data_IF_894151807207
#
_entry.id   IF_894151807207
#
_cell.length_a   1.000
_cell.length_b   1.000
_cell.length_c   1.000
_cell.angle_alpha   90.00
_cell.angle_beta   90.00
_cell.angle_gamma   90.00
#
_symmetry.space_group_name_H-M   'P 1'
#
loop_
_entity.id
_entity.type
_entity.pdbx_description
1 polymer ?
#
# COMPACT_ATOMS: atom_id res chain seq x y z
N UNK A 1 -28.61 -2.79 10.14
CA UNK A 1 -27.50 -1.25 9.61
C UNK A 1 -26.13 -1.57 9.78
N UNK A 2 -25.41 -2.18 9.19
CA UNK A 2 -24.26 -1.96 8.64
C UNK A 2 -23.59 -1.33 6.87
N UNK A 3 -24.24 -0.16 7.11
CA UNK A 3 -23.30 0.66 5.63
C UNK A 3 -22.23 0.57 6.09
N UNK A 4 -21.27 0.16 5.73
CA UNK A 4 -20.06 1.06 5.29
C UNK A 4 -18.61 0.36 5.81
N UNK A 5 -18.22 -0.82 6.12
CA UNK A 5 -16.82 -0.90 6.08
C UNK A 5 -16.78 -1.64 4.89
N UNK A 6 -15.83 -0.80 4.02
CA UNK A 6 -14.79 -0.43 2.82
C UNK A 6 -13.74 -1.55 3.17
N UNK A 7 -14.38 -2.78 2.32
CA UNK A 7 -13.44 -3.94 2.50
C UNK A 7 -12.14 -3.48 1.54
N UNK A 8 -11.15 -3.74 2.72
CA UNK A 8 -9.96 -3.60 2.03
C UNK A 8 -9.21 -5.19 1.64
N UNK A 9 -9.15 -5.27 0.39
CA UNK A 9 -8.41 -6.50 -0.31
C UNK A 9 -7.03 -7.04 0.30
N UNK A 10 -6.52 -5.71 0.96
CA UNK A 10 -5.04 -5.85 1.50
C UNK A 10 -4.83 -5.43 2.64
N UNK A 11 -4.45 -5.85 4.10
CA UNK A 11 -3.89 -5.43 5.15
C UNK A 11 -3.05 -5.94 6.18
N UNK A 12 -3.47 -5.38 7.21
CA UNK A 12 -2.05 -5.81 8.37
C UNK A 12 -2.81 -6.12 9.37
N UNK A 13 -3.12 -7.52 10.09
CA UNK A 13 -3.30 -7.83 11.22
C UNK A 13 -2.50 -8.00 12.36
N UNK A 14 -2.69 -6.77 13.70
CA UNK A 14 -2.23 -6.51 14.56
C UNK A 14 -2.31 -8.21 15.50
N UNK A 15 -1.64 -8.98 16.06
CA UNK A 15 -1.93 -9.87 17.30
C UNK A 15 -0.81 -9.28 18.26
N UNK A 16 -1.76 -9.18 19.50
CA UNK A 16 -1.02 -9.04 20.68
C UNK A 16 -1.44 -10.64 21.57
N UNK A 17 0.13 -10.65 21.72
CA UNK A 17 -0.07 -11.88 22.75
C UNK A 17 0.38 -12.12 24.11
N UNK A 18 -0.26 -11.73 24.87
CA UNK A 18 0.65 -11.91 26.54
C UNK A 18 0.71 -12.84 26.67
N UNK A 19 2.07 -13.16 27.21
CA UNK A 19 2.83 -14.55 27.65
C UNK A 19 2.62 -14.46 28.89
N UNK A 20 2.76 -16.06 29.78
CA UNK A 20 2.79 -16.05 30.53
C UNK A 20 3.75 -15.34 31.79
N UNK A 21 4.76 -15.45 31.12
CA UNK A 21 6.22 -14.55 31.73
C UNK A 21 5.69 -12.64 31.68
N UNK A 22 4.41 -12.67 31.42
CA UNK A 22 4.15 -10.93 31.66
C UNK A 22 4.93 -10.19 30.62
N UNK A 23 5.15 -10.83 29.53
CA UNK A 23 6.08 -10.09 28.37
C UNK A 23 4.72 -10.24 26.95
N UNK A 24 4.98 -8.81 26.05
CA UNK A 24 3.68 -8.80 25.07
C UNK A 24 4.13 -8.97 24.11
N UNK A 25 4.10 -10.02 23.03
CA UNK A 25 4.51 -10.60 21.69
C UNK A 25 4.01 -9.59 21.06
N UNK A 26 4.18 -8.88 19.94
CA UNK A 26 3.51 -8.22 19.30
C UNK A 26 3.91 -8.76 17.58
N UNK A 27 2.94 -9.31 16.84
CA UNK A 27 3.06 -10.01 15.53
C UNK A 27 2.37 -8.79 14.75
N UNK A 28 2.79 -8.58 13.15
CA UNK A 28 2.18 -8.11 12.45
C UNK A 28 2.02 -9.85 11.44
N UNK A 29 0.35 -9.73 10.80
CA UNK A 29 0.32 -10.07 9.63
C UNK A 29 0.10 -9.80 8.00
N UNK A 30 0.70 -9.94 7.32
CA UNK A 30 0.35 -9.46 6.15
C UNK A 30 -0.85 -10.24 5.59
N UNK A 31 -1.83 -9.81 5.58
CA UNK A 31 -2.92 -10.40 4.01
C UNK A 31 -3.15 -9.78 2.76
N UNK A 32 -3.28 -10.33 2.11
CA UNK A 32 -3.79 -10.21 0.57
C UNK A 32 -5.06 -11.10 0.36
N UNK A 33 -5.88 -10.46 0.65
CA UNK A 33 -7.66 -11.31 0.21
C UNK A 33 -8.09 -11.05 -1.49
N UNK A 34 -7.73 -12.25 -2.24
CA UNK A 34 -8.25 -11.93 -3.28
C UNK A 34 -9.76 -12.16 -4.14
N UNK A 35 -10.44 -13.23 -2.85
CA UNK A 35 -11.92 -13.23 -3.32
C UNK A 35 -12.40 -11.88 -2.99
N UNK A 36 -13.71 -12.02 -4.36
CA UNK A 36 -14.53 -10.72 -3.97
C UNK A 36 -16.05 -11.22 -3.05
N UNK A 37 -15.88 -10.42 -1.97
CA UNK A 37 -17.03 -10.56 -1.13
C UNK A 37 -18.22 -10.90 -1.15
N UNK A 38 -18.72 -12.43 -0.14
CA UNK A 38 -20.19 -12.95 -0.81
C UNK A 38 -21.10 -11.66 -0.78
N UNK A 39 -21.62 -11.69 -2.04
CA UNK A 39 -22.62 -10.67 -2.17
C UNK A 39 -24.13 -11.81 -2.97
N UNK A 40 -25.56 -11.00 -3.12
CA UNK A 40 -26.48 -11.86 -4.19
C UNK A 40 -25.98 -11.05 -5.18
N UNK A 41 -26.03 -12.30 -6.29
CA UNK A 41 -25.93 -11.94 -7.72
C UNK A 41 -27.34 -11.32 -8.15
N UNK A 42 -27.65 -9.66 -8.47
CA UNK A 42 -28.47 -9.19 -8.45
C UNK A 42 -29.47 -9.97 -10.18
N UNK A 43 -28.16 -10.15 -11.33
CA UNK A 43 -28.39 -10.37 -12.02
C UNK A 43 -29.02 -12.05 -12.18
N UNK A 44 -28.80 -12.98 -11.32
CA UNK A 44 -29.12 -14.06 -11.14
C UNK A 44 -30.54 -14.30 -9.96
N UNK A 45 -30.64 -13.35 -9.23
CA UNK A 45 -31.78 -13.15 -7.79
C UNK A 45 -33.01 -12.60 -8.51
N UNK A 46 -33.85 -13.57 -9.36
CA UNK A 46 -35.41 -13.29 -9.57
C UNK A 46 -36.05 -14.28 -9.13
N UNK A 47 -37.58 -13.76 -8.55
CA UNK A 47 -38.86 -14.37 -8.28
C UNK A 47 -39.89 -13.61 -9.09
N UNK A 48 -40.94 -14.91 -9.37
CA UNK A 48 -42.15 -14.53 -10.20
C UNK A 48 -43.24 -15.39 -9.89
N UNK A 49 -44.13 -15.60 -10.39
CA UNK A 49 -45.66 -16.09 -10.58
C UNK A 49 -45.65 -16.42 -11.74
N UNK A 50 -46.06 -17.06 -12.92
CA UNK A 50 -46.88 -17.68 -13.92
C UNK A 50 -48.42 -18.02 -13.83
N UNK A 51 -49.14 -17.23 -14.53
CA UNK A 51 -50.64 -17.33 -14.19
C UNK A 51 -50.66 -18.70 -14.86
N UNK A 52 -51.20 -19.46 -13.98
CA UNK A 52 -51.97 -20.60 -14.20
C UNK A 52 -50.83 -22.00 -13.48
N UNK A 53 -49.51 -21.56 -13.34
CA UNK A 53 -48.73 -22.31 -12.54
C UNK A 53 -49.53 -22.86 -11.22
N UNK A 54 -48.88 -23.64 -10.79
CA UNK A 54 -48.92 -24.58 -9.56
C UNK A 54 -47.96 -23.78 -8.47
N UNK A 55 -46.87 -23.24 -8.86
CA UNK A 55 -45.79 -22.71 -7.67
C UNK A 55 -45.02 -21.93 -8.70
N UNK A 56 -44.50 -20.59 -8.10
CA UNK A 56 -43.84 -19.24 -8.16
C UNK A 56 -42.38 -20.22 -8.09
N UNK A 57 -41.69 -18.82 -9.10
CA UNK A 57 -40.54 -19.68 -9.21
C UNK A 57 -39.24 -18.34 -8.46
N UNK A 58 -38.37 -19.20 -7.70
CA UNK A 58 -37.26 -18.22 -7.07
C UNK A 58 -35.65 -18.97 -7.45
N UNK A 59 -35.15 -17.88 -8.16
CA UNK A 59 -34.16 -18.04 -9.02
C UNK A 59 -32.97 -17.18 -7.96
N UNK A 60 -32.43 -17.54 -7.62
CA UNK A 60 -31.14 -17.12 -6.71
C UNK A 60 -29.64 -17.38 -7.06
N UNK A 61 -29.06 -16.77 -7.31
CA UNK A 61 -27.52 -16.78 -7.34
C UNK A 61 -26.55 -16.08 -6.09
N UNK A 62 -25.37 -16.15 -6.01
CA UNK A 62 -24.02 -15.70 -5.64
C UNK A 62 -22.92 -14.90 -6.13
N UNK A 63 -22.53 -14.45 -5.80
CA UNK A 63 -21.23 -13.83 -6.16
C UNK A 63 -20.36 -13.85 -5.24
N UNK A 64 -18.97 -13.94 -5.52
CA UNK A 64 -17.80 -14.11 -4.50
C UNK A 64 -17.95 -14.72 -3.36
N UNK A 65 -17.19 -15.15 -2.24
CA UNK A 65 -17.16 -15.85 -1.26
C UNK A 65 -16.40 -17.08 -1.48
N UNK A 66 -16.64 -18.27 -0.88
CA UNK A 66 -16.39 -19.84 -1.42
C UNK A 66 -17.00 -20.45 -1.30
N UNK A 67 -16.92 -21.32 -2.46
CA UNK A 67 -18.11 -22.44 -2.89
C UNK A 67 -17.92 -23.89 -2.37
N UNK A 68 -18.68 -24.99 -1.71
CA UNK A 68 -20.36 -24.60 -2.74
C UNK A 68 -21.27 -23.59 -1.21
N UNK A 69 -22.37 -23.01 -1.83
CA UNK A 69 -23.05 -22.02 -1.19
C UNK A 69 -23.93 -22.93 -0.70
N UNK A 70 -24.97 -22.50 0.56
CA UNK A 70 -25.70 -23.46 1.04
C UNK A 70 -26.97 -22.26 0.84
N UNK A 71 -27.99 -22.69 0.42
CA UNK A 71 -29.40 -21.20 0.37
C UNK A 71 -30.59 -21.95 1.39
N UNK A 72 -31.38 -21.26 2.14
CA UNK A 72 -32.35 -21.87 2.91
C UNK A 72 -33.20 -20.61 2.41
N UNK A 73 -34.32 -21.27 1.58
CA UNK A 73 -35.62 -20.49 1.30
C UNK A 73 -36.09 -20.45 2.86
N UNK A 74 -36.56 -19.11 3.51
CA UNK A 74 -37.50 -19.50 4.71
C UNK A 74 -38.65 -18.56 4.44
N UNK A 75 -39.45 -18.44 5.21
CA UNK A 75 -40.90 -18.07 5.90
C UNK A 75 -40.06 -16.36 6.33
N UNK A 76 -40.81 -15.27 6.18
CA UNK A 76 -40.28 -14.02 7.06
C UNK A 76 -40.84 -14.37 8.65
N UNK A 77 -41.05 -14.69 9.12
CA UNK A 77 -41.05 -15.18 10.26
C UNK A 77 -39.84 -16.11 10.65
N UNK A 78 -39.03 -16.52 9.83
CA UNK A 78 -38.21 -17.58 9.55
C UNK A 78 -37.69 -18.96 9.80
N UNK A 79 -39.15 -19.18 9.91
CA UNK A 79 -39.67 -21.11 9.39
C UNK A 79 -38.80 -21.32 7.79
N UNK A 80 -37.93 -22.50 8.15
CA UNK A 80 -37.36 -22.98 6.82
C UNK A 80 -38.10 -23.93 6.13
N UNK A 81 -38.59 -23.32 4.55
CA UNK A 81 -39.21 -24.24 3.81
C UNK A 81 -38.42 -25.20 2.85
N UNK A 82 -37.17 -24.51 2.54
CA UNK A 82 -36.34 -25.47 1.37
C UNK A 82 -34.89 -25.48 2.20
N UNK A 83 -33.81 -25.96 1.63
CA UNK A 83 -32.36 -25.91 1.71
C UNK A 83 -32.00 -26.92 0.72
N UNK A 84 -31.28 -25.50 -0.31
CA UNK A 84 -30.34 -26.18 -1.25
C UNK A 84 -28.63 -25.90 -0.89
N UNK A 85 -27.61 -27.16 -1.59
CA UNK A 85 -26.12 -26.54 -1.76
C UNK A 85 -25.91 -26.60 -3.47
N UNK A 86 -25.11 -25.58 -3.94
CA UNK A 86 -24.42 -25.68 -5.11
C UNK A 86 -23.83 -24.90 -5.33
N UNK A 87 -22.46 -24.71 -6.09
CA UNK A 87 -21.65 -24.28 -6.87
C UNK A 87 -21.99 -23.00 -7.44
N UNK A 88 -23.45 -23.02 -7.88
CA UNK A 88 -24.08 -21.49 -8.35
C UNK A 88 -25.59 -21.20 -7.89
N UNK A 89 -26.20 -20.76 -8.60
CA UNK A 89 -27.46 -20.19 -8.46
C UNK A 89 -28.29 -21.92 -8.16
N UNK A 90 -29.51 -21.08 -7.90
CA UNK A 90 -30.48 -22.65 -7.62
C UNK A 90 -31.70 -22.11 -7.95
N UNK A 91 -33.00 -22.71 -7.99
CA UNK A 91 -34.19 -22.23 -8.60
C UNK A 91 -35.01 -22.93 -7.41
N UNK A 92 -36.04 -22.30 -6.35
CA UNK A 92 -36.92 -23.13 -5.52
C UNK A 92 -38.50 -23.06 -6.41
N UNK A 93 -39.13 -23.84 -6.02
CA UNK A 93 -40.23 -23.85 -6.68
C UNK A 93 -41.52 -23.89 -5.37
N UNK A 94 -41.95 -22.45 -4.90
CA UNK A 94 -42.95 -22.61 -3.75
C UNK A 94 -44.24 -21.06 -3.81
N UNK A 95 -45.04 -21.57 -3.29
CA UNK A 95 -45.71 -20.34 -3.21
C UNK A 95 -46.70 -19.59 -4.30
N UNK A 96 -47.50 -19.20 -3.58
CA UNK A 96 -48.76 -18.14 -5.23
C UNK A 96 -47.93 -16.79 -5.12
N UNK A 97 -48.46 -16.29 -6.31
CA UNK A 97 -48.47 -14.70 -6.13
C UNK A 97 -48.95 -14.11 -5.19
N UNK A 98 -48.12 -12.90 -4.76
CA UNK A 98 -47.61 -12.11 -3.35
C UNK A 98 -47.26 -12.81 -2.50
N UNK A 99 -46.81 -14.55 -2.46
CA UNK A 99 -46.03 -14.68 -1.43
C UNK A 99 -45.01 -14.30 -1.50
N UNK A 100 -44.37 -13.78 0.08
CA UNK A 100 -43.21 -13.42 0.41
C UNK A 100 -42.01 -14.49 1.33
N UNK A 101 -40.98 -14.30 0.72
CA UNK A 101 -39.86 -14.93 1.68
C UNK A 101 -38.80 -14.38 1.84
N UNK A 102 -37.85 -14.76 2.39
CA UNK A 102 -36.32 -14.38 3.00
C UNK A 102 -35.58 -15.74 2.49
N UNK A 103 -34.55 -15.21 2.05
CA UNK A 103 -33.34 -16.34 1.83
C UNK A 103 -32.03 -15.76 2.71
N UNK A 104 -31.70 -16.55 2.93
CA UNK A 104 -30.07 -17.41 4.26
C UNK A 104 -29.70 -18.03 2.79
N UNK A 105 -28.05 -17.24 2.85
CA UNK A 105 -27.00 -18.14 1.80
C UNK A 105 -25.99 -17.92 2.39
N UNK A 106 -25.13 -19.01 2.97
CA UNK A 106 -23.82 -19.30 3.57
C UNK A 106 -22.81 -20.03 2.84
N UNK A 107 -21.65 -19.25 2.43
CA UNK A 107 -20.36 -19.68 1.64
C UNK A 107 -19.83 -21.07 2.60
N UNK A 108 -18.64 -21.81 2.01
CA UNK A 108 -18.29 -22.77 2.43
C UNK A 108 -17.02 -22.68 4.02
N UNK A 109 -17.16 -21.44 4.47
CA UNK A 109 -16.71 -20.52 5.05
C UNK A 109 -17.41 -20.03 5.94
N UNK A 110 -18.81 -19.95 6.31
CA UNK A 110 -19.24 -19.80 7.05
C UNK A 110 -19.79 -18.22 6.85
N UNK A 111 -19.46 -17.66 6.22
CA UNK A 111 -19.68 -16.57 5.50
C UNK A 111 -21.58 -16.54 5.41
N UNK A 112 -21.97 -15.35 6.15
CA UNK A 112 -24.03 -15.80 5.41
C UNK A 112 -24.24 -14.47 4.54
N UNK A 113 -25.05 -14.44 4.04
CA UNK A 113 -25.64 -12.89 3.85
C UNK A 113 -27.58 -13.11 3.45
N UNK A 114 -27.82 -12.43 3.69
CA UNK A 114 -29.17 -12.27 4.04
C UNK A 114 -30.14 -11.74 2.92
N UNK A 115 -30.84 -12.31 2.51
CA UNK A 115 -31.90 -11.17 0.83
C UNK A 115 -33.21 -11.57 1.47
N UNK A 116 -33.69 -10.18 2.27
CA UNK A 116 -34.85 -10.02 2.60
C UNK A 116 -35.82 -9.67 1.33
N UNK A 117 -37.24 -10.12 1.61
CA UNK A 117 -38.28 -9.89 0.88
C UNK A 117 -38.30 -10.06 -0.44
N UNK A 118 -38.06 -11.34 -0.91
CA UNK A 118 -38.59 -12.18 -1.85
C UNK A 118 -40.53 -12.50 -2.38
N UNK A 119 -40.61 -11.07 -3.09
CA UNK A 119 -42.07 -11.52 -3.63
C UNK A 119 -41.95 -11.89 -4.84
N UNK A 120 -43.08 -12.91 -4.25
CA UNK A 120 -43.52 -13.33 -5.72
C UNK A 120 -44.71 -12.81 -6.33
N UNK A 121 -44.30 -12.11 -7.75
CA UNK A 121 -44.76 -11.57 -8.82
C UNK A 121 -45.34 -11.25 -10.03
N UNK A 122 -45.95 -10.94 -10.53
CA UNK A 122 -45.88 -11.01 -12.42
C UNK A 122 -44.50 -10.38 -12.82
N UNK A 123 -44.34 -11.63 -13.66
CA UNK A 123 -43.39 -11.43 -14.85
C UNK A 123 -43.10 -10.14 -15.26
N UNK A 124 -44.10 -9.84 -15.74
CA UNK A 124 -43.77 -8.25 -16.44
C UNK A 124 -43.27 -7.19 -15.38
N UNK A 125 -43.62 -7.26 -13.91
CA UNK A 125 -43.25 -6.21 -12.88
C UNK A 125 -42.39 -6.65 -12.72
N UNK A 126 -41.15 -7.49 -13.16
CA UNK A 126 -39.37 -7.64 -12.97
C UNK A 126 -38.46 -6.97 -13.57
N UNK A 127 -39.50 -6.17 -15.02
CA UNK A 127 -37.82 -5.74 -15.82
C UNK A 127 -37.28 -4.58 -14.94
N UNK A 128 -36.10 -4.63 -15.16
CA UNK A 128 -34.98 -3.88 -14.70
C UNK A 128 -34.17 -4.51 -13.41
N UNK A 129 -34.96 -5.71 -12.98
CA UNK A 129 -34.53 -5.96 -11.28
C UNK A 129 -33.46 -7.15 -11.67
N UNK A 130 -33.24 -7.24 -12.63
CA UNK A 130 -31.65 -8.42 -12.95
C UNK A 130 -30.87 -7.38 -13.88
N UNK A 131 -30.60 -6.25 -13.03
CA UNK A 131 -29.69 -5.33 -13.98
C UNK A 131 -27.73 -5.36 -12.86
N UNK A 132 -26.93 -5.44 -13.65
CA UNK A 132 -25.65 -6.26 -13.19
C UNK A 132 -24.90 -5.13 -13.75
N UNK A 133 -24.00 -4.50 -13.36
CA UNK A 133 -22.82 -3.82 -13.08
C UNK A 133 -21.14 -5.28 -13.40
N UNK A 134 -20.77 -4.77 -14.61
CA UNK A 134 -19.63 -5.36 -14.77
C UNK A 134 -18.61 -4.96 -15.04
N UNK A 135 -17.37 -4.88 -14.25
CA UNK A 135 -16.36 -4.30 -14.61
C UNK A 135 -14.80 -5.38 -15.14
N UNK A 136 -14.25 -5.32 -15.95
CA UNK A 136 -13.03 -5.92 -16.23
C UNK A 136 -11.48 -5.70 -16.92
N UNK A 137 -10.91 -5.99 -16.90
CA UNK A 137 -9.62 -5.31 -17.32
C UNK A 137 -9.26 -5.78 -19.24
N UNK A 138 -8.71 -4.94 -19.86
CA UNK A 138 -8.41 -4.79 -21.22
C UNK A 138 -7.68 -5.75 -21.12
N UNK A 139 -8.04 -7.05 -22.62
CA UNK A 139 -7.64 -8.01 -22.75
C UNK A 139 -8.19 -9.23 -22.00
N UNK A 140 -8.85 -9.13 -20.77
CA UNK A 140 -9.73 -10.03 -20.17
C UNK A 140 -10.84 -10.69 -20.80
N UNK A 141 -11.20 -12.21 -20.37
CA UNK A 141 -12.23 -12.86 -20.81
C UNK A 141 -13.32 -12.28 -20.27
N UNK A 142 -14.67 -11.48 -21.01
CA UNK A 142 -15.84 -11.10 -20.32
C UNK A 142 -16.84 -12.48 -20.80
N UNK A 143 -17.72 -12.88 -19.74
CA UNK A 143 -18.91 -13.61 -19.82
C UNK A 143 -19.67 -13.09 -19.15
N UNK A 144 -20.74 -12.63 -19.77
CA UNK A 144 -22.42 -11.96 -19.45
C UNK A 144 -23.36 -13.51 -19.70
N UNK A 145 -23.97 -13.87 -18.41
CA UNK A 145 -24.61 -14.66 -18.76
C UNK A 145 -26.00 -14.19 -17.83
N UNK A 146 -27.01 -14.37 -18.80
CA UNK A 146 -28.78 -14.08 -18.38
C UNK A 146 -28.74 -15.16 -17.80
N UNK A 147 -29.83 -14.81 -16.48
CA UNK A 147 -30.52 -16.07 -15.83
C UNK A 147 -31.69 -16.61 -16.65
N UNK A 148 -30.78 -18.05 -16.42
CA UNK A 148 -31.86 -19.37 -16.62
C UNK A 148 -32.88 -19.75 -16.49
N UNK A 149 -33.69 -19.63 -17.57
CA UNK A 149 -34.97 -20.55 -17.37
C UNK A 149 -35.58 -21.35 -17.97
N UNK A 150 -36.06 -22.67 -18.13
CA UNK A 150 -36.59 -24.15 -18.71
C UNK A 150 -37.07 -23.67 -20.39
N UNK A 151 -36.51 -23.85 -20.54
CA UNK A 151 -37.61 -23.35 -22.18
C UNK A 151 -37.58 -21.84 -22.40
N UNK A 152 -36.88 -20.90 -21.74
CA UNK A 152 -36.85 -19.67 -22.39
C UNK A 152 -36.05 -19.34 -23.24
N UNK A 153 -36.35 -17.88 -24.44
CA UNK A 153 -35.71 -17.85 -25.60
C UNK A 153 -35.02 -16.08 -24.77
N UNK A 154 -33.83 -15.91 -25.57
CA UNK A 154 -32.48 -14.81 -25.15
C UNK A 154 -33.01 -14.28 -26.40
N UNK A 155 -32.90 -12.72 -25.81
CA UNK A 155 -32.40 -11.52 -27.35
C UNK A 155 -31.71 -10.67 -26.92
N UNK A 156 -30.37 -10.59 -27.03
CA UNK A 156 -29.34 -9.56 -26.69
C UNK A 156 -29.84 -8.21 -27.87
N UNK A 157 -29.16 -7.26 -27.57
CA UNK A 157 -29.28 -6.24 -27.89
C UNK A 157 -27.84 -5.58 -27.05
N UNK A 158 -27.17 -5.55 -27.97
CA UNK A 158 -25.11 -5.07 -28.17
C UNK A 158 -24.93 -3.66 -28.00
N UNK A 159 -23.89 -3.08 -27.44
CA UNK A 159 -23.75 -2.00 -27.44
C UNK A 159 -23.11 -1.28 -28.83
N UNK A 160 -23.14 -2.07 -29.65
CA UNK A 160 -23.13 -1.52 -31.35
C UNK A 160 -24.07 -2.00 -32.12
N UNK A 161 -25.49 -2.22 -31.45
CA UNK A 161 -26.30 -2.38 -31.94
C UNK A 161 -27.12 -3.28 -32.54
N UNK A 162 -25.76 -4.42 -32.79
CA UNK A 162 -25.79 -5.56 -32.73
C UNK A 162 -26.86 -6.70 -32.12
N UNK A 163 -27.66 -8.05 -32.99
CA UNK A 163 -28.30 -8.84 -31.90
C UNK A 163 -27.73 -10.17 -31.32
N UNK A 164 -27.91 -11.11 -30.16
CA UNK A 164 -27.32 -12.52 -30.23
C UNK A 164 -29.06 -12.87 -29.64
N UNK A 165 -28.84 -14.65 -29.69
CA UNK A 165 -29.42 -15.52 -29.45
C UNK A 165 -29.34 -16.06 -28.55
N UNK A 166 -27.98 -15.82 -27.77
CA UNK A 166 -27.06 -17.09 -26.70
C UNK A 166 -27.48 -16.69 -25.46
N UNK A 167 -27.97 -18.07 -24.71
CA UNK A 167 -28.02 -17.28 -22.88
C UNK A 167 -26.79 -16.48 -22.49
N UNK A 168 -25.79 -17.08 -23.37
CA UNK A 168 -24.22 -16.23 -22.62
C UNK A 168 -23.68 -15.88 -23.49
N UNK A 169 -23.29 -14.64 -23.31
CA UNK A 169 -22.17 -13.58 -24.39
C UNK A 169 -20.80 -14.10 -23.82
N UNK A 170 -19.93 -14.34 -24.63
CA UNK A 170 -18.84 -14.79 -24.27
C UNK A 170 -17.94 -14.07 -25.04
N UNK A 171 -16.74 -13.21 -24.88
CA UNK A 171 -15.66 -12.09 -25.83
C UNK A 171 -14.44 -11.47 -24.86
N UNK A 172 -13.55 -11.88 -25.39
CA UNK A 172 -12.66 -10.88 -24.80
C UNK A 172 -12.71 -9.06 -24.31
N UNK A 173 -12.75 -8.56 -23.69
CA UNK A 173 -12.85 -7.33 -22.91
C UNK A 173 -11.96 -6.67 -23.54
N UNK A 174 -12.32 -5.48 -24.60
CA UNK A 174 -11.76 -4.55 -25.46
C UNK A 174 -12.88 -3.02 -25.29
N UNK A 175 -11.95 -1.74 -25.28
CA UNK A 175 -12.86 -0.85 -24.60
C UNK A 175 -14.08 -0.29 -26.12
N UNK A 176 -13.29 -0.91 -26.98
CA UNK A 176 -15.22 -0.66 -27.54
C UNK A 176 -16.05 -1.59 -27.61
N UNK A 177 -15.87 -2.71 -26.69
CA UNK A 177 -17.23 -3.75 -26.00
C UNK A 177 -17.54 -3.21 -24.77
N UNK A 178 -17.26 -2.32 -24.45
CA UNK A 178 -18.03 -1.43 -23.33
C UNK A 178 -19.16 -0.45 -23.50
N UNK A 179 -19.92 -0.91 -22.45
CA UNK A 179 -21.54 -0.20 -22.54
C UNK A 179 -22.61 -0.89 -22.13
N UNK A 180 -24.08 -0.78 -22.45
CA UNK A 180 -24.85 -1.58 -21.91
C UNK A 180 -25.52 -2.20 -23.01
N UNK A 181 -25.78 -3.60 -22.49
CA UNK A 181 -25.87 -4.68 -22.76
C UNK A 181 -27.72 -5.36 -22.78
N UNK A 182 -28.88 -5.43 -23.19
CA UNK A 182 -29.72 -5.59 -22.85
C UNK A 182 -30.49 -6.36 -23.18
N UNK A 183 -30.99 -8.09 -22.49
CA UNK A 183 -31.52 -8.77 -22.68
C UNK A 183 -33.11 -9.17 -22.75
N UNK A 184 -33.30 -9.73 -23.41
CA UNK A 184 -35.12 -9.81 -23.62
C UNK A 184 -35.18 -11.66 -23.42
N UNK A 185 -35.59 -11.96 -22.04
CA UNK A 185 -36.08 -13.04 -21.75
C UNK A 185 -37.17 -13.81 -21.63
N UNK A 186 -37.57 -14.39 -23.06
CA UNK A 186 -38.98 -14.58 -23.00
C UNK A 186 -39.15 -15.96 -22.56
N UNK A 187 -40.16 -16.08 -21.74
CA UNK A 187 -40.77 -17.11 -20.60
C UNK A 187 -41.70 -17.73 -21.80
N UNK A 188 -41.36 -19.26 -22.30
CA UNK A 188 -42.47 -19.80 -23.14
C UNK A 188 -43.62 -20.79 -22.02
N UNK A 189 -43.44 -20.76 -20.91
CA UNK A 189 -44.44 -20.95 -20.14
C UNK A 189 -45.31 -20.38 -19.32
N UNK A 190 -45.54 -18.75 -19.28
CA UNK A 190 -46.25 -18.06 -19.00
C UNK A 190 -46.67 -16.54 -20.43
N UNK A 191 -45.96 -17.01 -21.38
CA UNK A 191 -45.25 -15.72 -22.43
C UNK A 191 -45.75 -14.57 -21.72
N UNK A 192 -44.53 -14.33 -21.08
CA UNK A 192 -44.20 -12.86 -20.82
C UNK A 192 -42.49 -12.92 -20.72
N UNK A 193 -42.30 -12.07 -20.93
CA UNK A 193 -41.08 -11.20 -21.16
C UNK A 193 -39.87 -10.48 -19.77
N UNK A 194 -39.30 -10.79 -19.76
CA UNK A 194 -37.95 -10.16 -18.53
C UNK A 194 -37.31 -9.44 -19.39
N UNK A 195 -36.86 -8.43 -18.92
CA UNK A 195 -35.73 -7.73 -19.60
C UNK A 195 -34.83 -7.16 -18.18
N UNK A 196 -33.64 -7.55 -18.73
CA UNK A 196 -32.50 -7.33 -17.97
C UNK A 196 -31.36 -6.48 -18.57
N UNK A 197 -30.66 -5.78 -17.94
CA UNK A 197 -29.79 -4.63 -18.05
C UNK A 197 -28.56 -4.98 -17.31
N UNK A 198 -27.24 -5.00 -18.57
CA UNK A 198 -25.59 -5.33 -17.72
C UNK A 198 -25.01 -4.07 -18.18
N UNK A 199 -24.23 -3.61 -17.67
CA UNK A 199 -23.34 -2.35 -17.71
C UNK A 199 -22.09 -2.81 -18.14
N UNK A 200 -21.28 -3.16 -18.92
CA UNK A 200 -19.45 -3.24 -18.95
C UNK A 200 -18.63 -2.51 -18.69
N UNK A 201 -18.30 -1.93 -17.81
CA UNK A 201 -17.04 -1.29 -17.99
C UNK A 201 -15.60 -1.92 -18.34
N UNK A 202 -14.69 -1.17 -19.12
CA UNK A 202 -13.26 -1.79 -19.22
C UNK A 202 -12.02 -0.92 -18.75
N UNK A 203 -11.62 -1.33 -18.00
CA UNK A 203 -10.31 -0.36 -17.36
C UNK A 203 -8.94 -1.41 -18.53
N UNK A 204 -8.35 0.02 -18.92
CA UNK A 204 -6.74 -0.58 -19.18
C UNK A 204 -5.99 0.37 -18.12
N UNK A 205 -5.00 -0.12 -17.24
CA UNK A 205 -4.03 0.28 -16.37
C UNK A 205 -2.82 -0.01 -16.86
N UNK A 206 -1.58 0.63 -17.28
CA UNK A 206 -0.63 0.18 -17.57
C UNK A 206 1.10 1.10 -16.60
N UNK A 207 1.44 0.36 -15.79
CA UNK A 207 2.40 1.36 -14.99
C UNK A 207 3.57 1.53 -16.11
N UNK A 208 4.37 2.96 -15.37
CA UNK A 208 5.99 3.14 -15.99
C UNK A 208 6.52 1.84 -15.90
N UNK A 209 7.05 1.35 -16.93
CA UNK A 209 8.64 0.07 -16.96
C UNK A 209 9.67 0.63 -16.47
N UNK A 210 9.98 2.14 -16.53
CA UNK A 210 11.25 3.12 -15.85
C UNK A 210 12.24 1.98 -14.84
N UNK A 211 13.05 2.42 -14.84
CA UNK A 211 14.13 1.47 -13.71
C UNK A 211 14.48 3.04 -13.05
N UNK A 212 14.91 3.26 -11.87
CA UNK A 212 15.35 4.25 -11.03
C UNK A 212 16.38 3.53 -10.26
N UNK A 213 17.23 4.16 -10.07
CA UNK A 213 18.36 4.15 -9.16
C UNK A 213 19.11 4.97 -8.57
N UNK A 214 18.80 4.72 -6.77
CA UNK A 214 19.31 5.72 -6.16
C UNK A 214 20.23 5.45 -5.15
N UNK A 215 21.13 6.39 -4.33
CA UNK A 215 22.35 5.60 -3.81
C UNK A 215 22.13 7.09 -2.31
N UNK A 216 21.71 6.26 -1.20
CA UNK A 216 21.99 7.16 0.13
C UNK A 216 22.79 6.68 1.33
N UNK A 217 22.67 7.10 2.22
CA UNK A 217 23.19 6.37 3.36
C UNK A 217 22.03 5.91 4.99
N UNK A 218 22.62 4.87 5.02
CA UNK A 218 21.75 4.47 6.52
C UNK A 218 21.11 5.31 6.87
N UNK A 219 20.16 5.52 7.55
CA UNK A 219 19.01 6.38 8.20
C UNK A 219 18.41 7.87 7.96
N UNK A 220 19.28 7.75 6.05
CA UNK A 220 18.92 9.07 5.04
C UNK A 220 17.62 8.41 4.34
N UNK A 221 16.95 9.14 3.89
CA UNK A 221 15.66 9.27 3.49
C UNK A 221 16.15 9.28 1.47
N UNK A 222 15.52 8.04 0.70
CA UNK A 222 15.36 8.45 -0.28
C UNK A 222 14.05 8.51 -1.15
N UNK A 223 13.80 9.32 -2.29
CA UNK A 223 12.61 9.86 -2.68
C UNK A 223 12.85 8.78 -4.12
N UNK A 224 11.55 8.43 -4.62
CA UNK A 224 11.43 7.73 -5.81
C UNK A 224 9.98 8.64 -6.05
N UNK A 225 9.86 8.69 -7.29
CA UNK A 225 8.60 9.49 -8.21
C UNK A 225 8.48 8.79 -9.58
N UNK A 226 8.55 8.01 -9.34
CA UNK A 226 8.50 7.48 -10.99
C UNK A 226 7.15 7.68 -11.87
N UNK A 227 7.44 8.34 -13.46
CA UNK A 227 5.93 8.57 -14.59
C UNK A 227 4.54 8.26 -13.83
N UNK A 228 3.75 8.60 -13.83
CA UNK A 228 2.46 8.41 -13.30
C UNK A 228 1.68 7.42 -14.61
N UNK A 229 1.17 6.92 -13.99
CA UNK A 229 0.85 5.08 -14.78
C UNK A 229 -0.78 5.44 -15.92
N UNK A 230 -0.35 4.80 -17.12
CA UNK A 230 -1.67 5.39 -17.75
C UNK A 230 -2.89 4.21 -17.71
N UNK A 231 -3.94 5.26 -17.31
CA UNK A 231 -5.25 4.86 -16.88
C UNK A 231 -5.98 4.73 -17.86
N UNK A 232 -7.37 3.83 -18.41
CA UNK A 232 -8.29 4.51 -19.09
C UNK A 232 -9.71 3.67 -18.45
N UNK A 233 -10.93 4.06 -19.08
CA UNK A 233 -12.38 3.48 -18.47
C UNK A 233 -12.70 3.47 -19.89
N UNK A 234 -13.39 2.28 -20.44
CA UNK A 234 -13.99 2.59 -21.71
C UNK A 234 -12.98 3.44 -22.88
N UNK A 235 -11.54 3.42 -23.02
CA UNK A 235 -10.81 4.06 -23.60
C UNK A 235 -11.14 6.10 -23.30
N UNK A 236 -11.71 5.68 -22.41
CA UNK A 236 -11.98 7.32 -22.08
C UNK A 236 -10.54 7.57 -20.71
N UNK A 237 -9.89 8.81 -20.58
CA UNK A 237 -8.81 8.76 -19.68
C UNK A 237 -9.49 9.12 -18.10
N UNK A 238 -8.65 8.12 -17.21
CA UNK A 238 -9.30 8.29 -15.67
C UNK A 238 -8.38 8.89 -14.74
N UNK A 239 -8.82 10.05 -13.98
CA UNK A 239 -8.36 11.04 -13.27
C UNK A 239 -7.54 9.97 -12.52
N UNK A 240 -6.40 10.78 -11.68
CA UNK A 240 -5.07 10.29 -10.84
C UNK A 240 -5.73 9.66 -9.37
N UNK A 241 -6.58 10.77 -9.15
CA UNK A 241 -7.51 10.56 -8.02
C UNK A 241 -8.31 9.21 -7.52
N UNK A 242 -8.61 8.80 -8.98
CA UNK A 242 -9.06 7.44 -8.58
C UNK A 242 -8.46 5.93 -8.83
N UNK A 243 -7.26 6.20 -9.03
CA UNK A 243 -6.34 5.27 -8.99
C UNK A 243 -6.15 5.15 -7.31
N UNK A 244 -5.72 4.06 -7.02
CA UNK A 244 -4.95 2.82 -5.82
C UNK A 244 -3.80 2.56 -6.02
N UNK A 245 -2.59 3.68 -4.93
CA UNK A 245 -0.91 3.13 -5.37
C UNK A 245 -1.03 2.46 -3.72
N UNK A 246 0.25 1.42 -4.06
CA UNK A 246 0.97 0.55 -2.97
C UNK A 246 2.51 0.56 -3.16
N UNK A 247 3.44 1.06 -2.55
CA UNK A 247 4.67 0.87 -2.90
C UNK A 247 5.23 -0.51 -1.59
N UNK A 248 5.81 -1.35 -2.39
CA UNK A 248 6.69 -2.74 -1.93
C UNK A 248 7.76 -2.41 -1.80
N UNK A 249 8.59 -3.30 -1.19
CA UNK A 249 10.01 -3.45 -1.12
C UNK A 249 10.90 -4.68 -0.98
N UNK A 250 11.90 -4.76 -1.37
CA UNK A 250 12.30 -6.41 -0.95
C UNK A 250 13.61 -6.08 -0.75
N UNK A 251 14.36 -7.14 -0.61
CA UNK A 251 16.16 -7.79 -0.96
C UNK A 251 15.91 -8.71 -1.77
N UNK A 252 15.80 -9.18 -2.67
CA UNK A 252 15.37 -10.50 -3.24
C UNK A 252 14.77 -10.69 -4.23
N UNK A 253 14.73 -9.24 -5.71
CA UNK A 253 13.37 -8.84 -6.60
C UNK A 253 13.02 -10.06 -7.37
N UNK A 254 14.01 -11.29 -7.35
CA UNK A 254 13.99 -12.70 -8.28
C UNK A 254 12.49 -13.10 -7.54
N UNK A 255 12.33 -12.88 -6.23
CA UNK A 255 10.77 -13.92 -5.30
C UNK A 255 10.17 -13.10 -5.26
N UNK A 256 9.28 -13.63 -6.21
CA UNK A 256 7.88 -13.22 -6.10
C UNK A 256 7.31 -12.82 -4.63
N UNK A 257 7.37 -13.69 -3.70
CA UNK A 257 6.76 -13.95 -2.54
C UNK A 257 7.25 -12.87 -1.38
N UNK A 258 8.65 -12.28 -1.61
CA UNK A 258 9.53 -11.79 -0.89
C UNK A 258 9.03 -10.17 -0.68
N UNK A 259 7.96 -9.39 -1.85
CA UNK A 259 7.90 -8.47 -1.78
C UNK A 259 7.06 -8.13 -0.44
N UNK A 260 7.46 -6.89 -0.05
CA UNK A 260 6.33 -6.51 1.22
C UNK A 260 5.67 -5.24 1.23
N UNK A 261 4.36 -4.80 1.29
CA UNK A 261 3.98 -3.52 1.48
C UNK A 261 4.71 -2.64 2.41
N UNK A 262 5.40 -1.43 1.89
CA UNK A 262 5.52 -0.43 2.62
C UNK A 262 4.15 0.08 3.30
N UNK A 263 4.34 0.36 4.75
CA UNK A 263 3.02 0.56 5.66
C UNK A 263 2.96 2.47 5.31
N UNK A 264 1.21 2.46 4.81
CA UNK A 264 1.05 4.19 4.57
C UNK A 264 1.50 4.47 3.32
N UNK A 265 2.38 3.39 2.45
CA UNK A 265 3.25 3.98 1.26
C UNK A 265 2.07 4.18 0.17
N UNK A 266 0.76 5.05 0.14
CA UNK A 266 -0.22 5.16 -0.79
C UNK A 266 -0.26 6.02 -1.49
N UNK A 267 1.17 6.74 -1.87
CA UNK A 267 0.95 8.11 -3.13
C UNK A 267 1.39 7.57 -3.96
N UNK A 268 1.47 8.19 -5.18
CA UNK A 268 2.49 8.29 -6.31
C UNK A 268 3.50 8.02 -6.35
N UNK A 269 4.93 8.79 -5.36
CA UNK A 269 5.62 8.84 -4.79
C UNK A 269 6.14 8.18 -3.24
N UNK A 270 6.83 7.51 -3.32
CA UNK A 270 7.39 7.37 -2.00
C UNK A 270 8.85 7.96 -1.62
N UNK A 271 9.10 8.68 -0.14
CA UNK A 271 10.32 8.08 0.74
C UNK A 271 10.14 7.60 1.57
N UNK A 272 11.57 6.58 1.33
CA UNK A 272 12.03 5.58 2.00
C UNK A 272 13.04 5.79 3.09
N UNK A 273 13.29 5.20 4.06
CA UNK A 273 14.62 5.14 4.94
C UNK A 273 14.82 3.69 5.00
N UNK A 274 16.12 3.36 4.83
CA UNK A 274 16.84 2.35 5.43
C UNK A 274 17.90 2.06 6.70
N UNK A 275 17.22 1.42 7.65
CA UNK A 275 18.17 1.86 8.75
C UNK A 275 19.57 1.12 8.79
N UNK A 276 19.32 0.14 7.72
CA UNK A 276 20.66 -0.77 7.78
C UNK A 276 21.54 -1.04 5.91
N UNK A 277 22.59 -0.90 5.82
CA UNK A 277 23.36 -0.62 4.13
C UNK A 277 22.86 -2.12 3.85
N UNK A 278 23.08 -2.06 2.62
CA UNK A 278 22.48 -3.07 1.80
C UNK A 278 21.83 -2.54 0.42
N UNK A 279 21.28 -3.54 -0.42
CA UNK A 279 20.72 -3.10 -1.94
C UNK A 279 19.20 -3.12 -1.48
N UNK A 280 18.31 -2.56 -1.47
CA UNK A 280 16.49 -2.72 -1.37
C UNK A 280 16.60 -2.39 -2.60
N UNK A 281 14.86 -3.38 -2.72
CA UNK A 281 14.41 -2.94 -4.27
C UNK A 281 13.08 -2.49 -4.40
N UNK A 282 12.41 -1.42 -4.87
CA UNK A 282 11.17 -1.22 -4.34
C UNK A 282 10.26 -0.90 -5.61
N UNK A 283 9.14 -1.23 -5.70
CA UNK A 283 7.84 -0.99 -7.23
C UNK A 283 6.58 -0.45 -6.36
N UNK A 284 6.16 0.41 -7.25
CA UNK A 284 4.77 0.97 -6.81
C UNK A 284 3.58 -0.15 -8.01
N UNK A 285 2.80 -0.30 -6.80
CA UNK A 285 1.76 -1.38 -7.55
C UNK A 285 0.21 -0.27 -7.51
N UNK A 286 -0.57 -0.27 -8.66
CA UNK A 286 -1.89 0.72 -9.08
C UNK A 286 -2.55 -0.42 -9.35
N UNK A 287 -3.90 0.11 -8.78
CA UNK A 287 -5.03 -0.48 -9.03
C UNK A 287 -6.02 0.46 -9.90
N UNK A 288 -6.69 -0.04 -10.36
CA UNK A 288 -8.07 0.67 -11.15
C UNK A 288 -8.99 -0.39 -11.21
N UNK A 289 -9.99 -0.71 -10.22
CA UNK A 289 -11.13 -1.56 -10.05
C UNK A 289 -10.29 -2.92 -9.55
N UNK A 290 -10.49 -3.92 -10.56
CA UNK A 290 -10.26 -5.13 -10.08
C UNK A 290 -8.82 -4.82 -11.06
N UNK A 291 -8.28 -3.85 -11.80
CA UNK A 291 -7.40 -3.73 -12.64
C UNK A 291 -5.98 -3.74 -11.78
N UNK A 292 -4.74 -4.39 -11.58
CA UNK A 292 -3.83 -4.64 -11.48
C UNK A 292 -2.65 -4.15 -12.31
N UNK A 293 -1.53 -3.17 -12.25
CA UNK A 293 0.07 -2.44 -12.79
C UNK A 293 0.95 -2.80 -11.72
N UNK A 294 1.49 -3.37 -12.43
CA UNK A 294 3.54 -3.37 -11.36
C UNK A 294 4.34 -2.37 -12.25
N UNK A 295 4.89 -1.04 -11.68
CA UNK A 295 5.94 -0.39 -12.18
C UNK A 295 7.43 -1.11 -12.07
N UNK A 296 8.19 -0.68 -13.21
CA UNK A 296 9.48 -0.72 -12.94
C UNK A 296 10.31 -0.89 -11.65
N UNK A 297 11.44 -1.38 -11.89
CA UNK A 297 11.89 -1.79 -10.59
C UNK A 297 13.05 -0.33 -9.99
N UNK A 298 12.76 -0.13 -8.77
CA UNK A 298 13.32 1.18 -7.91
C UNK A 298 14.52 0.20 -7.56
N UNK A 299 15.89 0.37 -7.58
CA UNK A 299 16.97 0.11 -6.67
C UNK A 299 17.55 1.33 -5.94
N UNK A 300 17.68 0.86 -4.73
CA UNK A 300 18.34 1.99 -3.28
C UNK A 300 19.47 1.27 -2.95
N UNK A 301 20.85 1.44 -3.05
CA UNK A 301 22.23 1.21 -2.41
C UNK A 301 22.27 2.32 -1.41
N UNK A 302 22.15 1.68 -0.34
CA UNK A 302 22.27 1.73 1.18
C UNK A 302 24.04 2.20 1.52
N UNK A 303 24.53 3.08 1.80
CA UNK A 303 26.11 3.13 2.08
C UNK A 303 26.13 2.61 3.53
N UNK A 304 27.10 2.38 4.26
CA UNK A 304 27.15 2.16 5.68
C UNK A 304 27.56 3.84 5.97
N UNK A 305 26.52 3.87 7.34
CA UNK A 305 26.61 5.19 7.88
C UNK A 305 28.32 5.40 8.83
N UNK A 306 28.56 6.97 8.79
CA UNK A 306 29.64 7.21 9.76
C UNK A 306 28.84 7.46 11.69
N UNK A 307 29.37 6.31 12.09
CA UNK A 307 29.59 7.43 13.88
C UNK A 307 30.46 7.96 14.41
N UNK A 308 30.82 9.18 15.14
CA UNK A 308 31.97 9.74 15.61
C UNK A 308 31.69 10.05 17.14
N UNK A 309 32.66 9.08 17.92
CA UNK A 309 31.84 9.32 19.31
C UNK A 309 33.45 9.73 19.90
N UNK A 310 32.96 10.89 20.77
CA UNK A 310 34.03 11.63 21.61
C UNK A 310 33.43 11.86 22.69
N UNK A 311 34.78 11.82 23.64
CA UNK A 311 34.84 11.86 25.16
C UNK A 311 34.55 13.63 25.93
N UNK A 312 34.04 14.21 27.05
CA UNK A 312 34.31 15.65 27.20
C UNK A 312 35.43 16.09 27.02
N UNK A 313 36.69 15.05 27.51
CA UNK A 313 37.66 15.97 27.34
C UNK A 313 38.95 15.57 25.72
N UNK A 314 38.00 15.23 24.54
CA UNK A 314 38.03 15.50 23.35
C UNK A 314 37.71 16.75 23.04
N UNK A 315 36.19 16.85 23.49
CA UNK A 315 35.64 17.94 23.26
C UNK A 315 35.90 19.48 23.73
N UNK A 316 36.94 19.56 24.44
CA UNK A 316 37.25 20.91 25.70
C UNK A 316 39.29 20.26 25.74
N UNK A 317 39.47 21.00 24.85
CA UNK A 317 41.13 20.83 25.08
C UNK A 317 42.00 22.55 25.55
N UNK A 318 43.11 22.30 26.25
CA UNK A 318 43.28 23.33 26.98
C UNK A 318 44.56 23.60 26.66
N UNK A 319 45.30 24.57 25.98
CA UNK A 319 46.58 24.45 26.03
C UNK A 319 47.90 25.40 26.25
N UNK A 320 48.47 25.05 27.11
CA UNK A 320 49.52 25.89 27.36
C UNK A 320 50.91 26.35 26.69
N UNK A 321 50.48 27.52 25.58
CA UNK A 321 51.43 28.38 24.85
C UNK A 321 52.38 27.29 23.84
N UNK A 322 52.28 25.89 24.08
CA UNK A 322 52.92 25.62 23.26
C UNK A 322 52.56 25.17 21.42
N UNK A 323 52.13 25.96 20.42
CA UNK A 323 52.52 25.57 19.08
C UNK A 323 53.58 24.73 18.69
N UNK A 324 53.19 23.76 17.90
CA UNK A 324 52.22 22.78 17.07
C UNK A 324 51.37 22.50 18.30
N UNK A 325 50.01 21.97 18.24
CA UNK A 325 49.56 20.91 18.82
C UNK A 325 48.51 20.18 17.81
N UNK A 326 48.61 18.59 18.37
CA UNK A 326 47.79 17.82 17.25
C UNK A 326 45.83 17.65 17.56
N UNK A 327 45.08 17.51 16.91
CA UNK A 327 43.72 17.05 17.18
C UNK A 327 43.90 16.21 16.20
N UNK A 328 42.90 14.92 17.14
CA UNK A 328 42.42 13.70 16.58
C UNK A 328 41.10 13.56 16.90
N UNK A 329 40.42 14.28 17.08
CA UNK A 329 38.74 14.33 17.38
C UNK A 329 38.25 12.90 17.55
N UNK A 330 37.97 12.14 18.47
CA UNK A 330 36.95 10.65 18.61
C UNK A 330 37.02 9.56 17.44
N UNK A 331 37.07 8.72 18.41
CA UNK A 331 37.03 7.31 17.25
C UNK A 331 35.49 7.30 16.53
N UNK A 332 36.17 6.71 15.59
CA UNK A 332 34.99 6.92 14.06
C UNK A 332 34.71 5.24 14.17
N UNK A 333 33.65 5.05 13.86
CA UNK A 333 33.06 3.51 13.66
C UNK A 333 32.39 3.68 12.01
N UNK A 334 32.24 2.92 11.31
CA UNK A 334 31.85 2.52 9.82
C UNK A 334 32.70 2.21 8.74
N UNK A 335 32.46 2.58 7.52
CA UNK A 335 33.38 2.59 6.49
C UNK A 335 35.22 2.37 6.82
N UNK A 336 36.01 1.57 5.59
CA UNK A 336 37.16 2.02 6.27
C UNK A 336 37.65 2.87 5.34
N UNK A 337 37.02 3.07 3.60
CA UNK A 337 37.44 3.79 3.09
C UNK A 337 37.01 5.07 3.35
N UNK A 338 37.66 6.50 3.53
CA UNK A 338 36.89 7.82 4.01
C UNK A 338 38.06 8.47 3.81
N UNK A 339 37.79 10.28 3.39
CA UNK A 339 38.06 11.45 3.42
C UNK A 339 37.63 11.59 4.43
N UNK A 340 38.40 13.06 4.77
CA UNK A 340 38.58 13.93 5.97
C UNK A 340 38.83 15.68 5.29
N UNK A 341 37.86 16.12 6.04
CA UNK A 341 37.84 17.75 5.88
C UNK A 341 38.02 18.35 7.55
N UNK A 342 39.33 19.32 8.20
CA UNK A 342 38.84 19.98 9.30
C UNK A 342 38.41 21.31 8.96
N UNK A 343 37.68 21.78 9.62
CA UNK A 343 37.14 22.91 9.50
C UNK A 343 37.47 23.84 10.91
N UNK A 344 37.75 24.66 11.17
CA UNK A 344 38.06 25.95 11.79
C UNK A 344 37.19 26.84 11.73
N UNK A 345 37.03 27.58 13.28
CA UNK A 345 36.15 28.98 13.28
C UNK A 345 36.38 29.31 14.90
N UNK A 346 36.63 30.52 14.96
CA UNK A 346 36.57 31.64 15.81
C UNK A 346 35.16 32.23 16.29
N UNK A 347 34.41 31.65 15.90
CA UNK A 347 32.90 32.42 16.17
C UNK A 347 31.80 31.31 16.58
N UNK A 348 32.34 30.29 16.45
CA UNK A 348 31.64 28.62 16.51
C UNK A 348 30.50 28.81 15.40
N UNK A 349 30.10 29.97 14.69
CA UNK A 349 29.58 29.88 12.99
C UNK A 349 30.19 29.54 12.12
N UNK A 350 31.11 30.48 11.79
CA UNK A 350 31.37 30.55 10.18
C UNK A 350 32.83 29.53 10.36
N UNK A 351 33.10 28.98 9.35
CA UNK A 351 34.07 27.92 9.35
C UNK A 351 34.78 27.55 7.96
N UNK A 352 36.09 27.66 8.02
CA UNK A 352 36.97 27.61 7.15
C UNK A 352 37.85 26.41 7.28
N UNK A 353 37.83 25.74 5.72
CA UNK A 353 38.67 24.66 5.36
C UNK A 353 40.41 24.78 6.28
N UNK A 354 41.03 23.65 6.95
CA UNK A 354 42.21 24.36 7.00
C UNK A 354 43.07 22.23 6.70
N UNK A 355 42.34 21.39 6.74
CA UNK A 355 43.25 20.64 6.36
C UNK A 355 42.52 18.73 6.07
N UNK A 356 42.78 18.33 5.18
CA UNK A 356 42.14 16.71 4.92
C UNK A 356 43.09 15.71 5.38
N UNK A 357 43.72 15.08 6.22
CA UNK A 357 44.38 14.38 7.43
C UNK A 357 43.29 14.06 7.87
N UNK A 358 43.55 12.63 8.48
CA UNK A 358 42.95 11.69 9.58
C UNK A 358 43.15 12.49 10.88
N UNK A 359 43.96 13.44 11.53
CA UNK A 359 44.13 14.39 12.35
C UNK A 359 44.56 15.62 11.82
N UNK A 360 44.44 16.68 12.83
CA UNK A 360 44.92 17.75 12.07
C UNK A 360 45.96 18.77 13.56
N UNK A 361 47.44 19.58 12.88
CA UNK A 361 48.12 19.76 13.64
C UNK A 361 47.97 21.42 13.79
N UNK A 362 47.55 21.63 14.28
CA UNK A 362 48.08 23.67 14.68
C UNK A 362 48.87 24.05 14.48
N UNK A 363 49.33 25.25 13.62
CA UNK A 363 50.89 25.74 13.93
C UNK A 363 50.62 27.71 14.22
N UNK A 364 49.32 27.67 14.19
CA UNK A 364 49.45 29.25 14.48
C UNK A 364 48.39 29.28 16.07
N UNK A 365 48.74 30.44 16.40
CA UNK A 365 47.88 30.61 17.79
C UNK A 365 46.37 32.38 16.89
N UNK A 366 45.58 31.75 16.82
CA UNK A 366 44.70 33.09 15.86
C UNK A 366 43.96 33.52 17.31
N UNK A 367 43.54 32.72 18.21
CA UNK A 367 42.23 33.72 19.80
C UNK A 367 42.35 32.85 20.59
N UNK A 368 41.95 33.26 21.70
CA UNK A 368 41.75 32.73 23.00
C UNK A 368 40.77 31.72 22.68
N UNK A 369 39.72 31.34 22.22
CA UNK A 369 39.53 30.10 21.89
C UNK A 369 39.19 29.99 20.51
N UNK A 370 39.24 28.88 19.81
CA UNK A 370 39.08 28.44 18.49
C UNK A 370 38.49 27.10 18.47
N UNK A 371 37.56 26.96 17.48
CA UNK A 371 36.74 25.77 17.47
C UNK A 371 37.31 25.26 15.83
N UNK A 372 37.03 23.56 16.27
CA UNK A 372 37.63 22.85 15.72
C UNK A 372 36.37 21.65 15.23
N UNK A 373 36.22 21.71 14.12
CA UNK A 373 35.36 19.93 13.97
C UNK A 373 36.12 19.45 12.56
N UNK A 374 35.54 17.99 12.26
CA UNK A 374 36.21 16.86 11.80
C UNK A 374 34.96 16.93 10.85
N UNK A 375 34.74 17.11 9.31
CA UNK A 375 33.64 16.29 8.35
C UNK A 375 34.27 15.21 8.33
N UNK A 376 33.45 13.82 7.81
CA UNK A 376 33.99 12.46 7.58
C UNK A 376 33.32 12.07 6.22
N UNK A 377 33.83 12.00 5.28
CA UNK A 377 32.96 11.34 3.94
C UNK A 377 33.28 9.57 3.54
N UNK A 378 32.33 9.39 3.48
CA UNK A 378 32.54 7.99 2.88
C UNK A 378 31.49 7.20 2.03
N UNK A 379 31.75 7.15 0.61
CA UNK A 379 30.42 7.22 -0.39
C UNK A 379 29.54 8.73 -0.92
N UNK A 380 28.16 7.93 -0.20
CA UNK A 380 27.07 9.20 0.20
C UNK A 380 26.82 9.49 1.23
N UNK A 381 27.90 9.10 2.22
CA UNK A 381 27.72 9.23 3.97
C UNK A 381 28.87 10.62 4.23
N UNK A 382 28.04 11.76 5.08
CA UNK A 382 28.65 12.61 5.43
C UNK A 382 28.17 12.83 7.02
N UNK A 383 29.42 12.84 7.78
CA UNK A 383 29.11 13.16 8.90
C UNK A 383 30.17 14.24 9.68
N UNK A 384 29.27 15.43 10.32
CA UNK A 384 30.26 16.58 11.38
C UNK A 384 30.32 16.49 12.48
N UNK A 385 31.59 16.15 12.80
CA UNK A 385 32.30 15.71 14.42
C UNK A 385 31.21 16.72 15.11
N UNK A 386 31.41 16.59 16.34
CA UNK A 386 30.95 17.55 17.61
C UNK A 386 32.17 19.03 17.63
N UNK A 387 31.76 19.85 17.60
CA UNK A 387 32.99 20.82 17.59
C UNK A 387 33.93 20.86 18.67
N UNK A 388 35.13 21.09 18.67
CA UNK A 388 36.22 20.39 19.80
C UNK A 388 36.56 22.39 20.26
N UNK A 389 36.64 22.50 21.33
CA UNK A 389 36.99 24.09 21.90
C UNK A 389 38.08 23.45 22.01
N UNK A 390 39.01 24.55 21.46
CA UNK A 390 40.80 24.47 21.51
C UNK A 390 40.30 26.36 23.06
N UNK A 391 41.32 25.80 24.41
CA UNK A 391 41.07 27.22 24.65
C UNK A 391 43.10 27.32 24.78
N UNK A 392 43.59 28.67 24.82
CA UNK A 392 44.31 28.74 25.16
C UNK A 392 44.97 29.74 26.18
N UNK A 393 45.37 29.04 27.37
CA UNK A 393 46.01 29.54 28.47
C UNK A 393 46.45 30.79 28.22
N UNK A 394 46.18 32.14 29.02
CA UNK A 394 46.64 33.17 29.32
C UNK A 394 48.27 32.87 30.22
N UNK A 395 49.54 33.33 29.64
CA UNK A 395 50.16 33.66 30.77
C UNK A 395 49.98 34.72 31.44
N UNK A 396 49.66 35.08 32.57
CA UNK A 396 50.11 35.71 33.43
C UNK A 396 51.35 35.76 33.45
N UNK A 397 52.16 37.25 33.38
CA UNK A 397 53.69 37.74 34.28
C UNK A 397 53.39 37.08 35.32
N UNK A 398 54.47 36.24 35.59
CA UNK A 398 54.61 36.11 37.01
C UNK A 398 54.92 37.78 37.52
N UNK A 399 53.89 38.02 38.87
CA UNK A 399 54.29 39.08 39.16
C UNK A 399 55.53 39.42 40.49
N UNK A 400 56.19 39.43 39.84
CA UNK A 400 57.91 39.76 40.45
C UNK A 400 57.23 41.07 41.54
N UNK A 401 57.20 40.29 42.26
CA UNK A 401 56.62 41.45 43.60
C UNK A 401 58.04 42.11 43.78
N UNK A 402 58.59 42.88 44.06
CA UNK A 402 59.66 43.63 43.72
C UNK A 402 60.13 43.81 45.00
N UNK A 403 58.91 43.65 46.23
CA UNK A 403 59.27 43.79 47.60
C UNK A 403 59.48 43.07 48.52
N UNK A 404 59.69 42.01 47.80
CA UNK A 404 60.40 40.80 48.68
C UNK A 404 61.76 40.25 48.24
N UNK A 405 62.65 41.15 47.71
CA UNK A 405 63.80 41.87 47.82
C UNK A 405 64.41 42.85 48.92
N UNK A 406 63.64 42.93 49.27
CA UNK A 406 64.53 44.41 50.79
C UNK A 406 64.47 43.73 52.03
N UNK A 407 64.13 42.44 52.48
CA UNK A 407 63.87 41.63 54.06
C UNK A 407 65.23 40.86 54.05
N UNK A 408 66.27 40.69 53.21
CA UNK A 408 67.20 39.67 53.56
C UNK A 408 68.52 40.30 53.77
N UNK A 409 68.80 41.41 53.46
CA UNK A 409 70.01 41.84 54.24
C UNK A 409 70.36 43.07 55.26
N UNK A 410 69.52 42.81 56.41
CA UNK A 410 70.00 43.67 57.59
C UNK A 410 69.63 42.06 58.37
N UNK A 411 71.22 41.42 58.81
CA UNK A 411 71.09 40.95 59.79
C UNK A 411 72.52 40.44 59.71
N UNK A 412 73.93 40.72 59.79
CA UNK A 412 75.16 40.60 60.06
C UNK A 412 76.10 40.19 58.85
#
# INVERSE_FOLDING_TARGET
>A
GDEGETYKPSGIVYYKLDLPNGQTCERRIYYNYTSQPLAFDRSNTVSFFCAGAHSGQINVGLKGGHKPYIYELRTLDGTLVEKKSAHGAVTFEHGSLGSRYRIEATDSCGLTRVYQDVLLQDPAAISGSIDDDIFVCDGDPVRIKAVQFPGATYTWMLPDGTQSHDPELSFTGTPDKAGTYTVNIQLNTCNATITGTYTLGIGHLAESAGTHTQRTCAGQSAVFAPADPVATLNGGAVNQEDLEFQWQYTKTPTDANSWKPIFGATEKSVEYVAAYPGTYYLRRTTRLGDCVAVGGLCTLTVDPGITVTMSASERRVVIDHKNPFLLTAGLITGPAARTYVWQRSLDGKTWTDVGTDVSYTETQRLAPVVYYRRIIRSGTCETKGEPITVIFKRRYPAMVNPQLRQRVDQHW
#
